data_IF_027604422737
#
_entry.id   IF_027604422737
#
_cell.length_a   1.000
_cell.length_b   1.000
_cell.length_c   1.000
_cell.angle_alpha   90.00
_cell.angle_beta   90.00
_cell.angle_gamma   90.00
#
_symmetry.space_group_name_H-M   'P 1'
#
loop_
_entity.id
_entity.type
_entity.pdbx_description
1 polymer ?
#
# COMPACT_ATOMS: atom_id res chain seq x y z
N UNK A 1 -4.26 -9.06 24.41
CA UNK A 1 -4.40 -10.25 23.64
C UNK A 1 -3.74 -9.35 22.36
N UNK A 2 -3.08 -10.76 21.43
CA UNK A 2 -2.52 -10.16 20.42
C UNK A 2 -3.02 -10.62 19.05
N UNK A 3 -3.27 -9.64 18.20
CA UNK A 3 -3.28 -10.35 16.90
C UNK A 3 -2.26 -10.09 15.29
N UNK A 4 -2.46 -11.06 14.72
CA UNK A 4 -1.23 -10.56 13.49
C UNK A 4 -1.96 -10.40 12.09
N UNK A 5 -1.88 -9.25 11.65
CA UNK A 5 -2.48 -8.70 10.43
C UNK A 5 -1.39 -9.39 8.77
N UNK A 6 -1.77 -9.56 8.13
CA UNK A 6 -0.91 -9.82 6.85
C UNK A 6 -1.60 -9.48 5.65
N UNK A 7 -0.51 -8.46 4.82
CA UNK A 7 -1.45 -8.10 3.65
C UNK A 7 -0.13 -9.14 2.84
N UNK A 8 -0.64 -9.83 1.86
CA UNK A 8 0.67 -10.12 1.13
C UNK A 8 -0.34 -11.20 -0.46
N UNK A 9 0.25 -10.50 -1.16
CA UNK A 9 0.09 -11.01 -2.23
C UNK A 9 1.54 -11.43 -3.87
N UNK A 10 0.79 -12.20 -4.41
CA UNK A 10 1.81 -12.42 -6.14
C UNK A 10 0.65 -11.75 -6.87
N UNK A 11 0.51 -10.71 -7.47
CA UNK A 11 -0.89 -9.78 -8.20
C UNK A 11 -0.30 -10.85 -9.60
N UNK A 12 -1.39 -10.70 -10.62
CA UNK A 12 -1.24 -10.90 -11.66
C UNK A 12 -2.04 -10.13 -12.78
N UNK A 13 -0.88 -10.05 -13.41
CA UNK A 13 -0.84 -9.06 -14.82
C UNK A 13 -1.08 -10.16 -16.14
N UNK A 14 -2.21 -10.23 -17.15
CA UNK A 14 -2.11 -10.45 -18.18
C UNK A 14 -1.18 -10.51 -19.50
N UNK A 15 -0.84 -11.54 -19.98
CA UNK A 15 0.41 -10.66 -20.90
C UNK A 15 -0.14 -9.77 -22.02
N UNK A 16 1.02 -8.90 -22.37
CA UNK A 16 0.15 -7.75 -23.43
C UNK A 16 -0.58 -7.10 -22.66
N UNK A 17 -1.01 -7.15 -21.43
CA UNK A 17 -2.04 -6.07 -20.85
C UNK A 17 -1.01 -4.89 -19.95
N UNK A 18 -1.72 -3.64 -19.63
CA UNK A 18 -1.24 -2.66 -18.95
C UNK A 18 -0.36 -3.16 -17.91
N UNK A 19 -1.16 -3.81 -17.15
CA UNK A 19 -1.09 -4.59 -15.59
C UNK A 19 -0.03 -5.12 -15.78
N UNK A 20 0.67 -5.68 -16.51
CA UNK A 20 1.68 -6.61 -16.72
C UNK A 20 2.85 -6.15 -16.02
N UNK A 21 2.86 -4.78 -16.20
CA UNK A 21 4.20 -3.80 -16.10
C UNK A 21 3.95 -3.54 -14.19
N UNK A 22 2.83 -3.51 -14.23
CA UNK A 22 3.03 -2.76 -12.41
C UNK A 22 3.05 -3.92 -11.66
N UNK A 23 2.13 -5.16 -12.20
CA UNK A 23 2.18 -6.02 -11.00
C UNK A 23 3.80 -6.49 -10.20
N UNK A 24 3.08 -6.86 -8.89
CA UNK A 24 4.69 -7.17 -8.27
C UNK A 24 4.09 -8.27 -7.42
N UNK A 25 5.23 -8.84 -6.50
CA UNK A 25 5.28 -9.88 -5.18
C UNK A 25 5.64 -9.52 -3.95
N UNK A 26 4.90 -9.33 -2.93
CA UNK A 26 5.62 -9.33 -1.70
C UNK A 26 4.18 -9.21 -0.43
N UNK A 27 4.38 -8.74 0.61
CA UNK A 27 3.84 -8.30 1.66
C UNK A 27 4.65 -8.34 2.97
N UNK A 28 3.11 -7.99 3.84
CA UNK A 28 4.37 -7.16 5.02
C UNK A 28 3.27 -7.44 6.33
N UNK A 29 3.64 -7.64 7.58
CA UNK A 29 3.02 -8.39 8.85
C UNK A 29 3.10 -7.62 9.81
N UNK A 30 2.29 -7.36 10.73
CA UNK A 30 2.19 -6.32 11.50
C UNK A 30 1.18 -7.32 13.01
N UNK A 31 1.72 -7.41 14.00
CA UNK A 31 1.53 -7.32 15.50
C UNK A 31 0.92 -5.99 15.97
N UNK A 32 -0.30 -6.14 16.29
CA UNK A 32 -1.69 -5.55 16.69
C UNK A 32 -1.58 -5.97 18.21
N UNK A 33 -1.40 -4.54 18.99
CA UNK A 33 -1.39 -5.41 20.84
C UNK A 33 -1.80 -3.58 21.36
N UNK A 34 -1.12 -3.91 23.00
CA UNK A 34 -1.64 -2.71 24.03
C UNK A 34 -0.47 -1.98 22.93
N UNK A 35 -1.26 -0.33 23.34
CA UNK A 35 -0.22 0.14 22.58
C UNK A 35 1.33 0.79 23.61
N UNK A 36 1.07 0.28 24.67
CA UNK A 36 2.31 0.35 25.84
C UNK A 36 3.42 -0.40 25.62
N UNK A 37 3.46 -1.24 24.79
CA UNK A 37 4.00 -2.66 23.69
C UNK A 37 4.56 -2.14 22.78
N UNK A 38 3.92 -0.94 21.94
CA UNK A 38 3.83 -0.66 20.59
C UNK A 38 4.74 0.25 19.60
N UNK A 39 5.25 -0.02 19.02
CA UNK A 39 6.32 0.72 17.78
C UNK A 39 5.84 2.34 17.62
N UNK A 40 4.04 1.59 17.14
CA UNK A 40 3.44 2.65 16.73
C UNK A 40 1.99 2.60 17.01
N UNK A 41 1.06 3.79 17.55
CA UNK A 41 -0.19 3.01 18.06
C UNK A 41 -1.26 4.15 17.32
N UNK A 42 -2.56 3.45 17.02
CA UNK A 42 -3.61 4.04 16.10
C UNK A 42 -4.26 5.19 16.72
N UNK A 43 -4.29 6.29 16.48
CA UNK A 43 -4.96 7.80 16.67
C UNK A 43 -6.05 7.32 16.52
N UNK A 44 -6.96 6.61 15.31
CA UNK A 44 -7.92 6.91 14.92
C UNK A 44 -7.84 5.79 12.86
N UNK A 45 -9.47 5.54 13.08
CA UNK A 45 -9.17 4.59 11.66
C UNK A 45 -10.29 4.90 11.25
N UNK A 46 -10.50 4.71 9.59
CA UNK A 46 -11.94 5.51 8.87
C UNK A 46 -11.79 4.59 7.56
N UNK A 47 -13.50 3.83 7.19
CA UNK A 47 -13.06 3.44 6.28
C UNK A 47 -14.41 3.77 5.33
N UNK A 48 -14.19 3.93 4.09
CA UNK A 48 -14.94 4.09 2.93
C UNK A 48 -15.31 3.18 1.96
N UNK A 49 -16.57 2.65 1.88
CA UNK A 49 -17.08 1.51 1.42
C UNK A 49 -18.06 1.64 0.21
N UNK A 50 -17.95 1.14 -1.52
CA UNK A 50 -19.73 1.24 -1.80
C UNK A 50 -19.25 0.04 -2.78
N UNK A 51 -20.50 -0.17 -3.55
CA UNK A 51 -20.49 -1.43 -4.73
C UNK A 51 -20.02 -0.45 -5.68
N UNK A 52 -18.68 -0.50 -6.50
CA UNK A 52 -18.06 -0.03 -7.77
C UNK A 52 -17.25 -1.28 -8.28
N UNK A 53 -18.04 -1.48 -9.10
CA UNK A 53 -17.70 -2.64 -10.36
C UNK A 53 -16.15 -2.23 -11.20
N UNK A 54 -15.16 -1.66 -10.74
CA UNK A 54 -13.98 -1.19 -11.51
C UNK A 54 -12.93 -2.41 -11.57
N UNK A 55 -12.46 -3.16 -11.16
CA UNK A 55 -11.70 -4.31 -11.12
C UNK A 55 -12.00 -5.45 -10.41
N UNK A 56 -12.58 -6.80 -11.07
CA UNK A 56 -12.53 -8.02 -10.24
C UNK A 56 -12.07 -9.23 -11.23
N UNK A 57 -11.90 -10.31 -10.69
CA UNK A 57 -11.92 -11.32 -10.90
C UNK A 57 -12.96 -12.63 -10.48
N UNK A 58 -13.37 -12.95 -11.97
CA UNK A 58 -14.53 -14.33 -11.57
C UNK A 58 -13.84 -15.33 -11.10
N UNK A 59 -14.37 -16.34 -10.31
CA UNK A 59 -14.11 -17.45 -10.25
C UNK A 59 -13.41 -18.69 -11.37
N UNK A 60 -11.83 -19.31 -11.29
CA UNK A 60 -11.28 -19.85 -12.29
C UNK A 60 -10.79 -19.19 -13.38
N UNK A 61 -11.14 -17.69 -13.04
CA UNK A 61 -9.98 -16.76 -14.25
C UNK A 61 -8.78 -17.13 -13.80
N UNK A 62 -7.64 -17.12 -14.73
CA UNK A 62 -6.32 -16.79 -14.28
C UNK A 62 -5.95 -14.98 -14.23
N UNK A 63 -6.84 -14.40 -14.98
CA UNK A 63 -6.33 -12.93 -15.26
C UNK A 63 -7.84 -12.08 -14.44
N UNK A 64 -7.08 -10.89 -13.94
CA UNK A 64 -8.61 -10.12 -13.47
C UNK A 64 -9.03 -9.54 -14.79
N UNK A 65 -10.14 -8.26 -15.22
CA UNK A 65 -11.26 -7.71 -15.72
C UNK A 65 -11.19 -6.60 -14.83
N UNK A 66 -11.08 -5.51 -15.86
CA UNK A 66 -11.14 -3.89 -14.79
C UNK A 66 -11.85 -2.79 -16.69
N UNK A 67 -12.53 -1.77 -16.05
CA UNK A 67 -13.44 -0.81 -16.48
C UNK A 67 -12.03 0.58 -16.91
N UNK A 68 -10.81 0.11 -17.13
CA UNK A 68 -10.01 1.03 -17.78
C UNK A 68 -9.78 2.41 -16.82
N UNK A 69 -10.14 2.96 -17.77
CA UNK A 69 -10.40 4.90 -17.06
C UNK A 69 -11.41 4.79 -15.57
N UNK A 70 -12.02 3.63 -15.59
CA UNK A 70 -13.41 3.93 -14.73
C UNK A 70 -12.18 3.25 -13.11
N UNK A 71 -11.38 2.69 -13.27
CA UNK A 71 -10.62 2.58 -11.91
C UNK A 71 -9.98 3.64 -11.44
N UNK A 72 -9.87 4.58 -11.97
CA UNK A 72 -8.99 5.65 -11.88
C UNK A 72 -10.33 6.93 -10.61
N UNK A 73 -10.63 7.92 -11.55
CA UNK A 73 -11.38 9.04 -10.58
C UNK A 73 -12.65 8.21 -10.08
N UNK A 74 -13.57 7.29 -10.54
CA UNK A 74 -14.87 6.56 -10.36
C UNK A 74 -14.45 5.85 -8.91
N UNK A 75 -13.37 5.23 -8.83
CA UNK A 75 -12.97 4.18 -7.97
C UNK A 75 -11.95 5.00 -6.96
N UNK A 76 -10.54 4.64 -7.18
CA UNK A 76 -9.35 4.93 -6.34
C UNK A 76 -9.59 6.40 -5.91
N UNK A 77 -9.55 7.10 -6.65
CA UNK A 77 -9.44 8.75 -6.43
C UNK A 77 -10.56 8.51 -5.43
N UNK A 78 -12.37 8.70 -5.49
CA UNK A 78 -13.17 8.43 -5.01
C UNK A 78 -13.51 8.34 -3.57
N UNK A 79 -12.46 6.70 -2.81
CA UNK A 79 -12.26 5.81 -2.00
C UNK A 79 -11.15 6.25 -1.36
N UNK A 80 -9.83 6.56 -2.29
CA UNK A 80 -8.77 7.38 -1.13
C UNK A 80 -8.87 8.65 -0.57
N UNK A 81 -9.23 9.52 -1.45
CA UNK A 81 -9.56 10.88 -1.04
C UNK A 81 -11.18 10.88 0.25
N UNK A 82 -12.16 10.28 0.00
CA UNK A 82 -13.09 10.57 0.80
C UNK A 82 -12.68 9.58 2.22
N UNK A 83 -12.01 8.50 2.31
CA UNK A 83 -11.37 8.21 3.42
C UNK A 83 -10.23 9.20 4.02
N UNK A 84 -9.31 8.96 3.39
CA UNK A 84 -8.29 10.28 4.11
C UNK A 84 -8.34 11.40 4.52
N UNK A 85 -9.79 11.90 3.98
CA UNK A 85 -10.05 13.35 4.07
C UNK A 85 -11.24 12.91 5.39
N UNK A 86 -11.86 12.06 5.40
CA UNK A 86 -12.71 11.95 6.44
C UNK A 86 -11.82 11.97 8.12
N UNK A 87 -10.79 10.58 8.02
CA UNK A 87 -10.06 10.50 8.92
C UNK A 87 -8.92 11.55 9.17
N UNK A 88 -8.57 12.84 8.62
CA UNK A 88 -8.26 14.10 8.96
C UNK A 88 -8.90 14.90 9.53
N UNK A 89 -10.05 15.26 8.71
CA UNK A 89 -10.87 15.72 9.36
C UNK A 89 -11.81 15.43 10.75
N UNK A 90 -11.89 14.17 11.40
CA UNK A 90 -12.50 13.54 12.62
C UNK A 90 -11.71 13.94 13.69
N UNK A 91 -10.30 13.71 13.14
CA UNK A 91 -9.04 13.89 14.48
C UNK A 91 -8.55 15.39 14.26
N UNK A 92 -9.10 16.13 13.27
CA UNK A 92 -8.96 17.91 13.40
C UNK A 92 -7.71 17.91 13.02
N UNK A 93 -6.70 17.24 11.61
CA UNK A 93 -5.59 16.89 11.19
C UNK A 93 -5.67 17.70 10.08
N UNK A 94 -4.61 18.16 9.44
CA UNK A 94 -4.13 18.16 7.93
C UNK A 94 -3.33 17.53 7.85
N UNK A 95 -2.75 17.80 6.21
CA UNK A 95 -1.49 16.93 5.46
C UNK A 95 -0.39 17.49 6.59
N UNK A 96 -0.26 18.89 6.42
CA UNK A 96 1.24 19.12 7.46
C UNK A 96 1.16 19.01 9.00
N UNK A 97 0.15 18.05 9.35
CA UNK A 97 0.39 17.42 10.48
C UNK A 97 1.05 15.67 10.83
N UNK A 98 1.47 15.50 9.48
CA UNK A 98 1.99 14.18 9.70
C UNK A 98 3.34 14.30 8.86
N UNK A 99 3.88 13.45 9.45
CA UNK A 99 5.93 13.69 9.00
C UNK A 99 5.36 12.35 7.58
N UNK A 100 4.60 11.63 7.52
CA UNK A 100 4.62 10.55 6.80
C UNK A 100 3.18 10.28 6.03
N UNK A 101 2.94 9.79 4.59
CA UNK A 101 1.97 9.22 4.21
C UNK A 101 2.21 8.22 3.50
N UNK A 102 1.43 7.31 3.14
CA UNK A 102 1.30 6.17 2.21
C UNK A 102 -0.02 5.84 2.03
N UNK A 103 -0.37 5.81 0.31
CA UNK A 103 -1.65 5.35 0.19
C UNK A 103 -1.52 3.91 -0.86
N UNK A 104 -2.59 3.05 -1.38
CA UNK A 104 -2.51 2.42 -1.98
C UNK A 104 -1.42 2.41 -3.32
N UNK A 105 -0.81 1.48 -4.23
CA UNK A 105 0.02 1.98 -5.41
C UNK A 105 -0.26 1.03 -6.34
N UNK A 106 -1.16 1.21 -7.20
CA UNK A 106 -1.36 0.66 -8.48
C UNK A 106 -0.77 0.97 -9.59
N UNK A 107 0.24 1.94 -9.93
CA UNK A 107 1.36 2.65 -10.43
C UNK A 107 2.11 4.12 -9.49
N UNK A 108 2.70 4.33 -9.83
CA UNK A 108 3.56 5.55 -9.88
C UNK A 108 2.46 6.97 -9.06
N UNK A 109 1.91 6.98 -10.57
CA UNK A 109 0.80 8.16 -10.20
C UNK A 109 0.04 8.69 -9.92
N UNK A 110 -0.92 7.35 -9.30
CA UNK A 110 -1.70 7.35 -8.66
C UNK A 110 -2.09 8.01 -6.85
N UNK A 111 -0.95 7.40 -6.30
CA UNK A 111 -0.82 7.64 -4.86
C UNK A 111 0.23 8.88 -4.99
N UNK A 112 0.55 9.69 -5.88
CA UNK A 112 1.03 10.81 -5.56
C UNK A 112 0.44 12.29 -6.15
N UNK A 113 -0.72 11.09 -6.93
CA UNK A 113 -1.92 12.15 -7.13
C UNK A 113 -2.81 12.42 -6.09
N UNK A 114 -2.95 11.07 -5.69
CA UNK A 114 -4.10 11.58 -4.04
C UNK A 114 -3.52 12.16 -3.09
N UNK A 115 -2.23 12.01 -3.07
CA UNK A 115 -1.41 12.71 -1.89
C UNK A 115 -1.69 14.23 -2.51
N UNK A 116 -1.44 14.68 -3.24
CA UNK A 116 -1.14 16.05 -3.44
C UNK A 116 -2.90 16.58 -3.58
N UNK A 117 -3.96 15.62 -3.64
CA UNK A 117 -5.10 16.49 -3.93
C UNK A 117 -5.54 16.22 -1.55
N UNK A 118 -4.68 15.69 -1.02
CA UNK A 118 -5.12 15.55 0.13
C UNK A 118 -4.23 16.91 0.75
N UNK A 119 -3.54 17.34 -0.22
CA UNK A 119 -2.11 18.73 0.50
C UNK A 119 -1.09 18.08 1.41
N UNK A 120 -0.77 16.58 1.05
CA UNK A 120 0.60 15.78 1.28
C UNK A 120 1.38 16.66 -0.04
N UNK A 121 3.05 17.15 0.34
CA UNK A 121 4.25 16.99 -0.31
C UNK A 121 4.52 15.44 -0.64
N UNK A 122 5.17 16.05 -1.59
CA UNK A 122 6.00 14.53 -2.32
C UNK A 122 7.11 14.45 -1.54
N UNK A 123 7.70 14.89 -0.63
CA UNK A 123 8.63 14.62 0.48
C UNK A 123 7.89 13.58 1.40
N UNK A 124 6.74 14.15 2.08
CA UNK A 124 6.04 12.96 2.58
C UNK A 124 5.74 11.35 2.53
N UNK A 125 5.54 11.31 1.06
CA UNK A 125 5.25 10.34 0.44
C UNK A 125 6.64 9.38 -0.22
N UNK A 126 7.31 9.91 -0.66
CA UNK A 126 8.51 9.23 -0.83
C UNK A 126 9.11 7.94 -0.60
N UNK A 127 9.47 8.07 0.91
CA UNK A 127 9.62 6.95 1.82
C UNK A 127 8.74 5.50 1.05
N UNK A 128 7.68 5.76 1.36
CA UNK A 128 6.60 4.77 1.71
C UNK A 128 6.17 4.90 -0.40
N UNK A 129 6.49 5.19 -1.10
CA UNK A 129 6.30 5.30 -2.81
C UNK A 129 7.05 3.98 -3.22
N UNK A 130 7.08 2.36 -2.99
CA UNK A 130 7.55 1.36 -3.93
C UNK A 130 7.65 1.07 -4.79
N UNK A 131 6.47 1.53 -5.33
CA UNK A 131 5.62 1.02 -6.81
C UNK A 131 6.70 0.69 -7.86
N UNK A 132 7.70 1.82 -7.78
CA UNK A 132 8.49 1.83 -9.39
C UNK A 132 9.59 0.66 -8.79
N UNK A 133 9.48 0.35 -7.97
CA UNK A 133 10.64 -1.33 -7.66
C UNK A 133 10.08 -2.14 -7.51
N UNK A 134 8.91 -2.55 -7.03
CA UNK A 134 8.69 -4.12 -6.35
C UNK A 134 7.65 -3.60 -7.11
N UNK A 135 6.77 -2.83 -7.94
CA UNK A 135 5.30 -3.20 -8.52
C UNK A 135 4.00 -3.32 -7.51
N UNK A 136 3.11 -3.15 -7.93
CA UNK A 136 1.69 -3.31 -6.90
C UNK A 136 1.55 -4.88 -6.39
N UNK A 137 1.98 -4.82 -5.11
CA UNK A 137 1.62 -5.95 -4.33
C UNK A 137 -0.03 -6.37 -3.81
N UNK A 138 -0.97 -5.87 -4.56
CA UNK A 138 -2.03 -6.10 -4.08
C UNK A 138 -2.63 -5.41 -2.79
N UNK A 139 -3.10 -6.03 -1.98
CA UNK A 139 -3.32 -6.45 -0.37
C UNK A 139 -1.98 -5.94 0.32
N UNK A 140 -0.73 -6.07 0.12
CA UNK A 140 0.48 -5.95 0.67
C UNK A 140 1.15 -4.18 -0.28
N UNK A 141 0.45 -3.79 -1.15
CA UNK A 141 0.90 -2.73 -1.52
C UNK A 141 1.23 -1.18 -0.23
N UNK A 142 0.46 -0.76 0.31
CA UNK A 142 0.22 0.29 1.63
C UNK A 142 0.70 0.14 2.93
N UNK A 143 0.89 -1.41 3.00
CA UNK A 143 0.90 -1.56 3.90
C UNK A 143 2.92 -2.01 3.95
N UNK A 144 3.68 -2.94 2.55
CA UNK A 144 5.24 -2.56 2.76
C UNK A 144 5.34 -0.84 2.84
N UNK A 145 4.37 -0.04 2.11
CA UNK A 145 5.10 1.31 2.24
C UNK A 145 4.84 1.89 3.40
N UNK A 146 4.28 1.55 4.53
CA UNK A 146 4.65 1.78 5.55
C UNK A 146 5.57 0.87 6.89
N UNK A 147 6.03 -0.20 5.62
CA UNK A 147 7.37 -1.07 6.83
C UNK A 147 8.41 0.20 6.26
N UNK A 148 8.74 0.52 5.08
CA UNK A 148 9.84 1.45 4.55
C UNK A 148 9.47 3.17 5.31
N UNK A 149 8.28 3.15 6.05
CA UNK A 149 8.05 4.55 6.61
C UNK A 149 8.45 4.03 7.98
N UNK A 150 8.03 3.48 8.53
CA UNK A 150 8.89 2.33 9.89
C UNK A 150 10.27 2.33 10.26
N UNK A 151 10.90 2.04 9.20
CA UNK A 151 12.41 1.81 8.98
C UNK A 151 13.39 3.77 9.17
N UNK A 152 12.24 4.55 9.27
CA UNK A 152 13.00 5.91 9.21
C UNK A 152 12.47 6.54 10.22
N UNK A 153 10.90 6.09 10.33
CA UNK A 153 10.42 7.12 11.36
C UNK A 153 10.92 7.10 13.08
N UNK A 154 11.07 8.11 13.41
CA UNK A 154 11.06 8.96 14.31
C UNK A 154 10.22 9.20 15.36
N UNK A 155 10.34 8.93 16.74
CA UNK A 155 9.55 9.32 17.96
C UNK A 155 8.74 10.14 17.47
N UNK A 156 7.56 9.86 18.20
CA UNK A 156 6.55 10.94 17.82
C UNK A 156 6.04 11.29 16.10
N UNK A 157 6.82 10.98 15.23
CA UNK A 157 6.28 10.80 14.24
C UNK A 157 5.30 10.25 13.52
N UNK A 158 4.07 10.84 12.58
CA UNK A 158 2.74 10.85 12.37
C UNK A 158 3.21 10.50 11.48
N UNK A 159 1.50 9.35 10.83
CA UNK A 159 1.59 8.71 9.58
C UNK A 159 0.57 7.97 9.22
N UNK A 160 0.32 9.36 8.12
CA UNK A 160 -1.14 8.45 7.40
C UNK A 160 -0.96 7.54 6.43
N UNK A 161 -1.52 6.46 6.47
CA UNK A 161 -2.09 5.19 5.95
C UNK A 161 -3.28 5.39 5.39
N UNK A 162 -3.03 5.50 3.53
CA UNK A 162 -4.87 4.65 3.37
C UNK A 162 -4.66 3.51 2.02
N UNK A 163 -5.07 2.84 2.23
CA UNK A 163 -5.12 1.84 1.45
C UNK A 163 -6.61 1.77 0.36
N UNK A 164 -6.67 0.66 -0.87
CA UNK A 164 -7.72 1.05 -1.90
C UNK A 164 -7.80 -0.68 -1.92
N UNK A 165 -8.80 -0.82 -2.26
CA UNK A 165 -9.08 -2.30 -2.89
C UNK A 165 -10.42 -1.81 -3.95
N UNK A 166 -10.23 -2.70 -5.09
CA UNK A 166 -11.40 -2.42 -5.86
C UNK A 166 -12.63 -3.15 -5.36
N UNK A 167 -13.97 -2.60 -5.81
CA UNK A 167 -15.13 -3.35 -5.76
C UNK A 167 -16.27 -2.46 -4.89
N UNK A 168 -15.67 -1.89 -4.24
CA UNK A 168 -15.01 -1.44 -3.91
C UNK A 168 -14.31 -0.06 -2.06
N UNK A 169 -13.41 -0.14 -1.83
CA UNK A 169 -13.42 0.39 -0.13
C UNK A 169 -11.81 0.90 -0.13
N UNK A 170 -11.77 1.74 1.08
CA UNK A 170 -10.57 2.40 1.27
C UNK A 170 -10.78 2.67 2.56
N UNK A 171 -9.49 1.89 3.62
CA UNK A 171 -9.45 2.25 5.06
C UNK A 171 -8.18 3.36 5.03
N UNK A 172 -8.31 4.24 6.02
CA UNK A 172 -7.43 5.04 6.42
C UNK A 172 -7.57 4.90 7.77
N UNK A 173 -6.02 4.85 8.10
CA UNK A 173 -5.21 4.91 9.26
C UNK A 173 -4.50 5.79 9.52
N UNK A 174 -4.52 6.68 10.79
CA UNK A 174 -3.57 7.73 11.45
C UNK A 174 -2.65 7.03 12.49
N UNK A 175 -1.57 7.22 12.36
CA UNK A 175 -0.14 6.19 13.60
C UNK A 175 0.01 7.40 14.19
N UNK A 176 0.77 7.08 15.22
CA UNK A 176 1.79 8.24 15.99
C UNK A 176 2.87 6.90 16.50
N UNK A 177 4.26 7.13 16.16
CA UNK A 177 5.39 6.67 16.24
C UNK A 177 5.99 6.79 18.01
N UNK A 178 6.01 5.63 18.43
CA UNK A 178 6.62 5.66 19.93
C UNK A 178 8.15 5.49 20.13
N UNK A 179 8.62 5.72 21.20
CA UNK A 179 10.27 5.84 21.37
C UNK A 179 10.35 4.61 21.63
N UNK A 180 9.72 3.40 21.49
CA UNK A 180 9.93 2.02 21.17
C UNK A 180 10.39 1.64 19.83
N UNK A 181 10.55 2.23 18.80
CA UNK A 181 10.83 2.30 17.39
C UNK A 181 12.31 1.86 17.69
N UNK A 182 13.35 2.97 18.33
CA UNK A 182 14.99 3.27 18.12
C UNK A 182 15.25 1.85 18.81
N UNK A 183 14.61 0.98 19.65
CA UNK A 183 15.24 -0.57 19.75
C UNK A 183 14.81 -1.66 19.18
N UNK A 184 14.05 -1.22 18.63
CA UNK A 184 12.90 -2.22 17.81
C UNK A 184 13.18 -2.72 16.43
N UNK A 185 13.32 -1.01 15.54
CA UNK A 185 13.68 -0.72 14.43
C UNK A 185 14.25 -2.35 13.56
N UNK A 186 15.52 -2.04 14.41
CA UNK A 186 16.64 -3.12 13.81
C UNK A 186 16.58 -4.66 14.11
N UNK A 187 15.54 -5.02 14.83
CA UNK A 187 15.24 -6.49 15.07
C UNK A 187 14.60 -7.24 13.88
N UNK A 188 14.84 -6.95 12.42
CA UNK A 188 14.24 -7.30 11.34
C UNK A 188 15.09 -6.81 10.42
N UNK A 189 15.51 -7.36 8.98
CA UNK A 189 16.01 -6.54 8.20
C UNK A 189 15.31 -5.32 7.46
N UNK A 190 15.54 -4.00 7.24
CA UNK A 190 14.33 -3.57 6.28
C UNK A 190 13.91 -3.30 5.39
N UNK A 191 13.31 -2.76 4.82
CA UNK A 191 12.43 -2.71 3.79
C UNK A 191 13.34 -2.76 2.31
N UNK A 192 14.39 -1.80 2.33
CA UNK A 192 15.17 -1.79 1.66
C UNK A 192 16.28 -3.02 1.37
N UNK A 193 16.25 -3.46 2.18
CA UNK A 193 17.49 -4.80 2.19
C UNK A 193 16.92 -5.88 0.97
N UNK A 194 15.57 -6.01 1.37
CA UNK A 194 14.95 -7.16 0.58
C UNK A 194 14.76 -6.51 -1.02
N UNK A 195 14.44 -5.28 -1.20
CA UNK A 195 14.63 -4.77 -2.58
C UNK A 195 16.26 -4.68 -2.84
N UNK A 196 17.30 -4.19 -2.26
CA UNK A 196 18.31 -4.37 -2.46
C UNK A 196 19.10 -5.54 -3.00
N UNK A 197 18.39 -7.16 -2.54
CA UNK A 197 18.77 -8.10 -2.48
C UNK A 197 18.58 -8.57 -3.85
N UNK A 198 17.67 -8.26 -5.06
CA UNK A 198 17.16 -8.08 -5.97
C UNK A 198 17.90 -8.90 -7.16
N UNK A 199 17.52 -10.10 -7.75
CA UNK A 199 18.18 -10.30 -9.05
C UNK A 199 17.44 -9.79 -10.40
N UNK A 200 17.61 -9.42 -11.11
CA UNK A 200 17.30 -9.38 -12.55
C UNK A 200 16.96 -9.91 -13.13
N UNK A 201 15.88 -10.32 -13.66
CA UNK A 201 15.11 -11.71 -15.16
C UNK A 201 14.85 -11.03 -16.09
N UNK A 202 15.10 -11.66 -17.16
CA UNK A 202 14.77 -11.72 -18.64
C UNK A 202 13.35 -11.88 -18.67
N UNK A 203 12.47 -11.71 -19.27
CA UNK A 203 10.42 -11.68 -19.92
C UNK A 203 10.48 -13.34 -19.77
N UNK A 204 11.24 -14.29 -20.93
CA UNK A 204 11.57 -15.21 -20.71
C UNK A 204 11.15 -16.34 -19.65
N UNK A 205 12.27 -15.95 -18.72
CA UNK A 205 12.52 -16.73 -17.33
C UNK A 205 11.35 -16.14 -16.18
N UNK A 206 10.80 -14.95 -16.43
CA UNK A 206 10.01 -14.38 -16.02
C UNK A 206 8.02 -15.40 -15.96
N UNK A 207 7.85 -14.90 -17.42
CA UNK A 207 6.82 -15.66 -17.57
C UNK A 207 6.73 -17.48 -17.30
N UNK A 208 8.27 -18.52 -17.26
CA UNK A 208 8.40 -19.09 -16.78
C UNK A 208 7.92 -19.81 -15.43
N UNK A 209 8.76 -18.68 -14.64
CA UNK A 209 8.31 -18.70 -13.11
C UNK A 209 7.09 -18.21 -13.03
N UNK A 210 6.28 -17.21 -13.46
CA UNK A 210 4.76 -16.89 -13.48
C UNK A 210 3.88 -17.80 -14.38
N UNK A 211 4.32 -18.86 -14.58
CA UNK A 211 3.45 -19.74 -15.47
C UNK A 211 2.95 -19.46 -16.84
N UNK A 212 3.02 -18.33 -16.97
CA UNK A 212 2.43 -17.36 -18.13
C UNK A 212 2.37 -18.70 -19.80
N UNK A 213 3.44 -19.37 -20.05
CA UNK A 213 3.03 -20.28 -20.91
C UNK A 213 2.15 -20.91 -21.31
N UNK A 214 1.62 -21.29 -21.88
CA UNK A 214 0.53 -22.27 -22.56
C UNK A 214 1.52 -23.77 -22.51
N UNK A 215 1.32 -24.41 -21.79
CA UNK A 215 2.04 -25.94 -22.20
C UNK A 215 0.66 -26.16 -23.62
N UNK A 216 1.26 -26.72 -24.77
CA UNK A 216 0.45 -27.29 -25.72
C UNK A 216 -0.11 -28.87 -24.92
#
# INVERSE_FOLDING_TARGET
RYALAIGADTAQGRPGDALEYTVGAGGAAYIVGPREESVAYFEGTYSYVTDTPDFFRRPCQRYPTHGGRFTGEPAYFRHTLAAGRALMEELGRRAEDYAYAVFHQPNAKFPIRAAKELGFTRKQIEVGLLVSEIGNTYAGSSLLGLTAILDVAQPGDRILLVSYGSGAGSDALSLVVTELIEERRARAPFTRDYIARRREIDYALYARYRRKLAMA
#
